data_IF_826896215475
#
_entry.id   IF_826896215475
#
_cell.length_a   1.000
_cell.length_b   1.000
_cell.length_c   1.000
_cell.angle_alpha   90.00
_cell.angle_beta   90.00
_cell.angle_gamma   90.00
#
_symmetry.space_group_name_H-M   'P 1'
#
loop_
_entity.id
_entity.type
_entity.pdbx_description
1 polymer ?
#
# COMPACT_ATOMS: atom_id res chain seq x y z
N UNK A 1 -1.50 11.77 -3.47
CA UNK A 1 -2.60 11.21 -2.76
C UNK A 1 -2.46 10.52 -1.70
N UNK A 2 -2.81 10.85 -0.42
CA UNK A 2 -2.02 9.84 0.48
C UNK A 2 -3.18 9.17 1.19
N UNK A 3 -2.60 8.19 1.99
CA UNK A 3 -3.13 6.95 2.30
C UNK A 3 -2.88 6.13 3.52
N UNK A 4 -3.75 6.21 4.71
CA UNK A 4 -3.11 6.03 5.97
C UNK A 4 -3.72 4.42 6.21
N UNK A 5 -2.32 3.69 6.30
CA UNK A 5 -2.45 2.57 7.01
C UNK A 5 -2.51 2.04 8.09
N UNK A 6 -3.28 1.20 8.72
CA UNK A 6 -2.93 1.05 10.10
C UNK A 6 -1.96 -0.55 10.32
N UNK A 7 -1.07 -0.32 11.08
CA UNK A 7 0.18 -1.51 11.22
C UNK A 7 -0.42 -2.35 11.84
N UNK A 8 -1.70 -2.69 12.54
CA UNK A 8 -2.25 -3.59 12.87
C UNK A 8 -2.91 -4.40 11.34
N UNK A 9 -2.98 -4.32 10.72
CA UNK A 9 -3.88 -4.78 9.27
C UNK A 9 -2.66 -4.87 8.92
N UNK A 10 -1.25 -4.08 8.09
CA UNK A 10 -0.49 -4.83 7.47
C UNK A 10 0.74 -3.93 8.49
N UNK A 11 2.17 -4.77 8.42
CA UNK A 11 3.19 -4.89 8.46
C UNK A 11 3.93 -4.00 7.31
N UNK A 12 4.99 -3.36 7.46
CA UNK A 12 5.66 -2.37 6.54
C UNK A 12 6.48 -3.44 5.84
N UNK A 13 6.79 -4.86 5.96
CA UNK A 13 7.30 -5.42 4.73
C UNK A 13 6.30 -5.36 3.93
N UNK A 14 5.30 -5.84 3.70
CA UNK A 14 4.00 -6.40 3.24
C UNK A 14 3.75 -5.19 2.11
N UNK A 15 3.72 -3.98 3.13
CA UNK A 15 3.42 -2.71 2.25
C UNK A 15 4.54 -2.46 1.11
N UNK A 16 5.69 -2.50 1.41
CA UNK A 16 7.05 -2.37 0.51
C UNK A 16 6.59 -3.53 -0.68
N UNK A 17 6.18 -5.12 -0.74
CA UNK A 17 6.42 -5.82 -1.33
C UNK A 17 5.28 -5.43 -2.13
N UNK A 18 3.93 -4.87 -2.05
CA UNK A 18 2.58 -4.35 -2.45
C UNK A 18 3.17 -3.44 -3.71
N UNK A 19 4.00 -2.52 -3.46
CA UNK A 19 4.21 -1.50 -4.21
C UNK A 19 5.40 -1.71 -5.01
N UNK A 20 6.40 -3.31 -5.20
CA UNK A 20 7.17 -3.93 -5.73
C UNK A 20 6.06 -4.51 -6.78
N UNK A 21 5.14 -5.33 -6.39
CA UNK A 21 3.74 -6.02 -7.45
C UNK A 21 3.20 -4.99 -7.94
N UNK A 22 2.78 -3.74 -7.33
CA UNK A 22 2.39 -2.49 -8.69
C UNK A 22 2.98 -2.04 -9.09
N UNK A 23 4.32 -2.44 -9.21
CA UNK A 23 5.33 -1.25 -9.90
C UNK A 23 5.97 0.03 -9.81
N UNK A 24 5.23 0.61 -8.12
CA UNK A 24 5.46 1.05 -7.21
C UNK A 24 6.38 1.59 -6.85
N UNK A 25 7.62 0.64 -6.37
CA UNK A 25 8.98 0.73 -5.69
C UNK A 25 9.54 2.02 -6.23
N UNK A 26 9.77 2.87 -5.25
CA UNK A 26 10.65 4.10 -5.75
C UNK A 26 9.80 5.61 -6.03
N UNK A 27 8.45 5.22 -6.25
CA UNK A 27 7.63 6.07 -7.04
C UNK A 27 6.61 6.41 -5.67
N UNK A 28 6.11 5.42 -4.54
CA UNK A 28 5.11 5.62 -3.69
C UNK A 28 5.94 5.96 -2.19
N UNK A 29 5.73 7.06 -1.38
CA UNK A 29 6.44 7.36 -0.14
C UNK A 29 5.62 6.65 1.26
N UNK A 30 6.92 6.12 1.86
CA UNK A 30 6.17 5.41 3.04
C UNK A 30 7.06 6.35 4.42
N UNK A 31 5.96 7.02 5.37
CA UNK A 31 6.14 7.62 6.23
C UNK A 31 5.69 7.14 7.14
N UNK A 32 6.00 7.12 8.72
CA UNK A 32 6.14 6.42 9.81
C UNK A 32 5.22 7.39 10.18
N UNK A 33 3.47 7.53 10.84
CA UNK A 33 2.38 8.36 11.29
C UNK A 33 1.72 7.76 12.36
N UNK A 34 2.77 8.02 13.97
CA UNK A 34 2.73 7.22 15.32
C UNK A 34 3.16 5.81 15.31
N UNK A 35 1.90 4.95 15.40
CA UNK A 35 1.83 3.59 15.63
C UNK A 35 1.58 3.10 13.80
N UNK A 36 1.26 4.05 13.00
CA UNK A 36 0.74 3.31 11.58
C UNK A 36 1.54 4.21 10.49
N UNK A 37 1.53 3.52 9.12
CA UNK A 37 1.88 3.90 8.13
C UNK A 37 0.84 5.08 7.36
N UNK A 38 1.83 6.35 7.02
CA UNK A 38 1.09 7.05 5.91
C UNK A 38 2.20 6.36 4.32
N UNK A 39 1.07 6.25 3.00
CA UNK A 39 1.74 6.53 1.92
C UNK A 39 1.35 7.71 1.22
N UNK A 40 2.27 7.70 0.27
CA UNK A 40 2.24 9.09 -0.23
C UNK A 40 2.41 8.45 -1.79
N UNK A 41 1.40 8.70 -2.62
CA UNK A 41 1.75 8.44 -3.99
C UNK A 41 1.39 9.69 -4.72
N UNK A 42 2.17 9.40 -6.22
CA UNK A 42 2.56 10.65 -7.07
C UNK A 42 1.31 11.40 -7.46
N UNK A 43 1.29 12.35 -7.39
CA UNK A 43 0.04 13.33 -8.10
C UNK A 43 0.11 13.26 -9.25
N UNK A 44 -1.29 13.16 -9.82
CA UNK A 44 -1.59 12.72 -11.26
C UNK A 44 -2.94 12.58 -11.50
N UNK A 45 -3.38 12.13 -12.67
CA UNK A 45 -4.97 12.23 -12.84
C UNK A 45 -4.93 10.57 -12.79
N UNK A 46 -3.84 9.56 -12.84
CA UNK A 46 -3.97 8.59 -12.58
C UNK A 46 -3.54 7.85 -11.17
N UNK A 47 -3.38 8.83 -10.15
CA UNK A 47 -3.32 8.28 -9.07
C UNK A 47 -4.41 7.89 -8.20
N UNK A 48 -5.89 8.53 -8.27
CA UNK A 48 -6.93 7.31 -7.70
C UNK A 48 -6.90 5.91 -8.46
N UNK A 49 -6.78 5.84 -9.72
CA UNK A 49 -6.40 4.24 -9.96
C UNK A 49 -5.17 3.67 -9.52
N UNK A 50 -3.95 4.30 -9.36
CA UNK A 50 -3.20 3.87 -8.23
C UNK A 50 -3.14 3.02 -7.00
N UNK A 51 -3.91 4.33 -6.26
CA UNK A 51 -4.32 4.19 -5.00
C UNK A 51 -5.37 2.83 -5.14
N UNK A 52 -6.25 2.24 -6.09
CA UNK A 52 -7.26 1.28 -5.94
C UNK A 52 -6.52 0.17 -6.38
N UNK A 53 -5.70 0.05 -7.42
CA UNK A 53 -4.53 -1.13 -7.65
C UNK A 53 -3.72 -1.53 -6.26
N UNK A 54 -2.93 -0.67 -5.71
CA UNK A 54 -2.51 -0.82 -4.43
C UNK A 54 -3.43 -1.77 -3.34
N UNK A 55 -4.64 -0.96 -2.94
CA UNK A 55 -5.89 -1.23 -2.01
C UNK A 55 -6.01 -2.87 -2.51
N UNK A 56 -6.28 -3.42 -3.61
CA UNK A 56 -6.81 -4.48 -4.48
C UNK A 56 -5.31 -5.48 -4.26
N UNK A 57 -4.24 -5.14 -4.27
CA UNK A 57 -3.24 -6.12 -3.90
C UNK A 57 -3.10 -6.25 -2.39
N UNK A 58 -3.33 -5.43 -1.58
CA UNK A 58 -3.02 -5.77 -0.21
C UNK A 58 -4.92 -6.46 0.81
N UNK A 59 -5.46 -6.21 -0.25
CA UNK A 59 -6.39 -7.46 0.17
C UNK A 59 -6.87 -8.96 -1.05
N UNK A 60 -5.99 -8.69 -1.31
CA UNK A 60 -5.84 -10.19 -2.34
C UNK A 60 -4.78 -10.86 -1.28
N UNK A 61 -3.53 -10.11 -0.91
CA UNK A 61 -2.91 -10.88 -0.13
C UNK A 61 -3.23 -11.05 0.84
N UNK A 62 -4.07 -10.71 1.95
CA UNK A 62 -4.83 -11.56 3.11
C UNK A 62 -5.56 -12.45 2.47
N UNK A 63 -6.45 -12.18 1.40
CA UNK A 63 -7.23 -13.97 1.01
C UNK A 63 -6.06 -14.76 0.54
N UNK A 64 -5.25 -14.80 -0.08
CA UNK A 64 -4.19 -15.66 -0.59
C UNK A 64 -3.54 -16.02 1.03
N UNK A 65 -3.52 -15.44 1.87
CA UNK A 65 -2.80 -16.04 3.07
C UNK A 65 -3.91 -16.77 4.14
N UNK A 66 -5.34 -16.61 4.31
CA UNK A 66 -6.68 -17.25 4.70
C UNK A 66 -7.14 -18.47 4.23
N UNK A 67 -6.88 -18.65 2.79
CA UNK A 67 -7.57 -19.56 2.27
C UNK A 67 -6.72 -20.85 1.70
N UNK A 68 -5.61 -21.12 3.28
CA UNK A 68 -4.81 -22.30 3.18
C UNK A 68 -5.23 -22.99 4.11
#
# INVERSE_FOLDING_TARGET
MNVLISSRDYDYHTLLKVAEMAGLAGIVGFHAAGDDYLLTFPDGEDTPRLVEDYKARLKDLENNIWMH
#
